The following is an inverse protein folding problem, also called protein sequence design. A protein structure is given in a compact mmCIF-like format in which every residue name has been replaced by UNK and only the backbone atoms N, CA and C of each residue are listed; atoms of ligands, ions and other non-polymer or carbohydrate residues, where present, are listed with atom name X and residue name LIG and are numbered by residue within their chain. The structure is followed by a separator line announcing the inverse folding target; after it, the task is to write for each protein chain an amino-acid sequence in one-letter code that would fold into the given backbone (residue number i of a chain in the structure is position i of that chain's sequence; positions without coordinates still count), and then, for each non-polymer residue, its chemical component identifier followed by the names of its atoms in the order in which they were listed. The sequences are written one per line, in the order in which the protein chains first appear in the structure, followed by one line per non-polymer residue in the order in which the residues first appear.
data_IF_894177872109
#
_entry.id   IF_894177872109
#
_cell.length_a   1.000
_cell.length_b   1.000
_cell.length_c   1.000
_cell.angle_alpha   90.00
_cell.angle_beta   90.00
_cell.angle_gamma   90.00
#
_symmetry.space_group_name_H-M   'P 1'
#
loop_
_entity.id
_entity.type
_entity.pdbx_description
1 polymer ?
#
# COMPACT_ATOMS: atom_id res chain seq x y z
N UNK A 1 -25.45 14.91 3.27
CA UNK A 1 -24.35 15.78 3.24
C UNK A 1 -23.80 16.17 1.69
N UNK A 2 -23.96 17.05 1.10
CA UNK A 2 -23.30 16.69 -0.64
C UNK A 2 -21.75 16.98 -0.35
N UNK A 3 -21.24 16.43 -1.97
CA UNK A 3 -20.19 17.22 -3.00
C UNK A 3 -19.53 18.53 -2.34
N UNK A 4 -18.43 17.93 -1.39
CA UNK A 4 -16.92 18.95 -1.38
C UNK A 4 -15.46 18.37 -1.74
N UNK A 5 -15.87 17.45 -3.21
CA UNK A 5 -14.63 16.99 -4.05
C UNK A 5 -13.73 18.39 -4.86
N UNK A 6 -14.16 19.65 -5.11
CA UNK A 6 -13.92 20.31 -5.96
C UNK A 6 -13.17 21.61 -5.43
N UNK A 7 -12.75 21.04 -3.54
CA UNK A 7 -11.81 21.99 -2.84
C UNK A 7 -10.38 21.41 -3.13
N UNK A 8 -10.41 20.32 -3.14
CA UNK A 8 -8.90 19.35 -2.56
C UNK A 8 -7.75 20.06 -3.17
N UNK A 9 -6.91 21.07 -3.50
CA UNK A 9 -5.58 21.07 -3.44
C UNK A 9 -4.56 19.73 -3.37
N UNK A 10 -4.40 19.76 -4.54
CA UNK A 10 -2.99 18.42 -4.82
C UNK A 10 -1.92 19.37 -4.16
N UNK A 11 -1.01 19.04 -2.97
CA UNK A 11 0.11 19.10 -3.00
C UNK A 11 1.47 18.08 -3.44
N UNK A 12 1.81 18.23 -4.20
CA UNK A 12 2.71 17.12 -5.22
C UNK A 12 3.95 17.65 -4.31
N UNK A 13 4.03 17.11 -3.27
CA UNK A 13 5.53 16.81 -2.35
C UNK A 13 6.29 16.11 -3.44
N UNK A 14 7.34 16.45 -3.17
CA UNK A 14 9.00 16.37 -4.20
C UNK A 14 9.66 14.74 -3.51
N UNK A 15 10.07 13.78 -3.98
CA UNK A 15 10.88 13.13 -3.98
C UNK A 15 11.74 13.13 -2.76
N UNK A 16 11.80 11.92 -1.85
CA UNK A 16 12.91 11.30 -0.87
C UNK A 16 13.88 11.63 -1.31
N UNK A 17 14.86 12.45 -1.40
CA UNK A 17 16.50 12.33 -2.01
C UNK A 17 16.93 10.83 -0.93
N UNK A 18 17.78 9.95 -2.17
CA UNK A 18 17.98 8.49 -1.28
C UNK A 18 19.51 8.70 -0.53
N UNK A 19 20.02 10.45 -0.27
CA UNK A 19 21.36 10.16 -0.03
C UNK A 19 21.54 10.57 2.04
N UNK A 20 22.04 9.82 2.12
CA UNK A 20 22.48 9.36 3.90
C UNK A 20 22.61 11.01 4.46
N UNK A 21 22.15 11.17 4.75
CA UNK A 21 22.17 12.36 6.23
C UNK A 21 23.81 11.99 6.95
N UNK A 22 24.56 13.12 6.33
CA UNK A 22 26.46 12.59 6.55
C UNK A 22 26.90 12.86 8.47
N UNK A 23 25.76 12.66 9.19
CA UNK A 23 26.14 12.56 10.73
C UNK A 23 25.46 11.69 11.62
N UNK A 24 24.86 10.77 10.94
CA UNK A 24 24.06 9.99 12.07
C UNK A 24 25.10 8.31 12.19
N UNK A 25 25.01 8.52 13.51
CA UNK A 25 25.62 6.41 13.86
C UNK A 25 25.28 5.40 12.98
N UNK A 26 26.16 4.46 12.82
CA UNK A 26 25.85 3.32 11.58
C UNK A 26 24.61 2.37 12.25
N UNK A 27 23.89 2.58 13.22
CA UNK A 27 23.17 1.72 14.12
C UNK A 27 21.73 2.17 14.08
N UNK A 28 20.70 1.35 13.34
CA UNK A 28 19.63 1.90 14.02
C UNK A 28 19.02 0.22 14.92
N UNK A 29 17.84 0.69 15.04
CA UNK A 29 17.04 -0.25 16.03
C UNK A 29 16.70 -1.39 15.17
N UNK A 30 16.65 -1.64 13.86
CA UNK A 30 15.82 -2.05 12.64
C UNK A 30 17.12 -3.32 12.22
N UNK A 31 18.76 -2.84 12.42
CA UNK A 31 19.68 -3.41 11.68
C UNK A 31 20.90 -1.78 11.27
N UNK A 32 21.24 -1.73 10.09
CA UNK A 32 21.94 -1.31 9.46
C UNK A 32 20.92 0.04 9.25
N UNK A 33 21.46 1.59 9.71
CA UNK A 33 20.50 2.38 9.03
C UNK A 33 21.30 3.09 7.97
N UNK A 34 20.10 3.60 6.82
CA UNK A 34 20.36 4.14 5.77
C UNK A 34 20.70 3.05 4.69
N UNK A 35 19.80 1.90 4.64
CA UNK A 35 19.79 0.73 3.54
C UNK A 35 18.79 1.73 2.85
N UNK A 36 19.37 1.60 1.62
CA UNK A 36 18.40 2.02 0.64
C UNK A 36 18.15 0.99 -0.10
N UNK A 37 16.51 1.27 -0.65
CA UNK A 37 16.18 -0.58 -1.00
C UNK A 37 16.92 -0.48 -2.57
N UNK A 38 17.53 -1.69 -3.28
CA UNK A 38 17.65 -1.51 -4.46
C UNK A 38 16.25 -1.12 -5.86
N UNK A 39 16.92 -1.06 -6.88
CA UNK A 39 15.96 -0.54 -7.67
C UNK A 39 14.97 -2.13 -8.61
N UNK A 40 13.65 -1.99 -8.78
CA UNK A 40 13.05 -3.29 -8.24
C UNK A 40 12.04 -3.17 -9.03
N UNK A 41 11.39 -4.18 -9.82
CA UNK A 41 9.43 -4.30 -10.31
C UNK A 41 9.31 -5.36 -9.48
N UNK A 42 7.72 -5.41 -9.58
CA UNK A 42 7.01 -6.58 -9.30
C UNK A 42 6.79 -6.91 -7.66
N UNK A 43 7.56 -5.71 -6.91
CA UNK A 43 7.30 -5.85 -5.16
C UNK A 43 6.26 -5.29 -4.91
N UNK A 44 5.88 -5.56 -3.19
CA UNK A 44 4.58 -4.88 -3.29
C UNK A 44 5.06 -3.84 -1.80
N UNK A 45 4.04 -3.29 -1.32
CA UNK A 45 4.59 -2.61 -0.06
C UNK A 45 3.12 -2.68 0.75
N UNK A 46 3.43 -2.23 1.56
CA UNK A 46 2.21 -2.27 2.82
C UNK A 46 2.44 -0.91 4.05
N UNK A 47 1.26 -0.71 4.77
CA UNK A 47 1.77 0.69 5.77
C UNK A 47 1.35 0.06 6.72
N UNK A 48 1.89 -0.06 7.77
CA UNK A 48 1.91 -0.66 9.54
C UNK A 48 3.11 0.82 10.33
N UNK A 49 2.12 1.23 11.41
CA UNK A 49 2.71 1.55 12.41
C UNK A 49 3.95 2.59 12.02
N UNK A 50 3.53 3.60 10.89
CA UNK A 50 4.29 5.20 11.07
C UNK A 50 5.22 4.61 9.81
N UNK A 51 5.45 3.37 9.42
CA UNK A 51 6.47 2.87 8.34
C UNK A 51 5.71 2.72 7.01
N UNK A 52 6.21 2.89 5.76
CA UNK A 52 6.01 2.31 4.74
C UNK A 52 6.77 1.19 4.40
N UNK A 53 6.87 -0.17 3.95
CA UNK A 53 7.42 -1.29 3.85
C UNK A 53 7.35 -1.49 2.08
N UNK A 54 8.58 -2.14 2.07
CA UNK A 54 8.95 -2.70 0.59
C UNK A 54 9.18 -4.05 0.76
N UNK A 55 8.19 -4.78 -0.16
CA UNK A 55 8.80 -6.74 0.56
C UNK A 55 8.89 -6.76 -1.12
N UNK A 56 9.97 -8.02 -1.10
CA UNK A 56 10.63 -8.34 -2.70
C UNK A 56 10.83 -7.36 -3.82
N UNK A 57 10.54 -8.20 -4.78
CA UNK A 57 10.72 -8.10 -6.20
C UNK A 57 11.52 -8.57 -6.96
N UNK A 58 12.52 -7.86 -7.92
CA UNK A 58 13.46 -8.14 -9.09
C UNK A 58 13.86 -7.34 -9.53
N UNK A 59 15.39 -7.36 -9.18
CA UNK A 59 16.46 -6.44 -9.92
C UNK A 59 17.17 -7.62 -10.80
N UNK A 60 17.55 -6.90 -12.30
CA UNK A 60 18.31 -7.47 -13.35
C UNK A 60 19.10 -7.44 -13.13
N UNK A 61 20.70 -8.67 -13.06
CA UNK A 61 22.27 -8.23 -13.04
C UNK A 61 22.37 -9.06 -11.91
N UNK A 62 22.19 -9.40 -10.78
CA UNK A 62 21.90 -9.84 -8.86
C UNK A 62 22.32 -11.46 -9.88
N UNK A 63 23.47 -12.14 -9.51
CA UNK A 63 23.68 -13.14 -9.50
C UNK A 63 23.50 -14.02 -9.07
N UNK A 64 22.92 -13.66 -7.28
CA UNK A 64 22.15 -15.03 -6.66
C UNK A 64 20.98 -13.60 -5.27
N UNK A 65 19.98 -14.12 -5.39
CA UNK A 65 19.28 -15.50 -6.32
C UNK A 65 18.30 -14.86 -7.19
N UNK A 66 19.61 -15.04 -8.45
CA UNK A 66 18.72 -14.85 -10.07
C UNK A 66 17.99 -13.44 -9.63
N UNK A 67 18.55 -12.15 -9.07
CA UNK A 67 17.31 -10.52 -9.07
C UNK A 67 16.45 -10.76 -8.36
N UNK A 68 15.85 -12.02 -7.70
CA UNK A 68 14.61 -12.14 -7.28
C UNK A 68 15.50 -11.53 -5.94
N UNK A 69 14.28 -10.69 -5.26
CA UNK A 69 14.85 -10.26 -3.76
C UNK A 69 13.87 -10.74 -2.86
N UNK A 70 14.72 -10.78 -1.24
CA UNK A 70 14.24 -11.82 -0.31
C UNK A 70 14.45 -10.65 0.81
N UNK A 71 14.10 -9.81 0.78
CA UNK A 71 14.17 -8.91 1.91
C UNK A 71 13.17 -7.99 2.20
N UNK A 72 12.58 -7.09 3.52
CA UNK A 72 11.68 -6.34 3.91
C UNK A 72 12.83 -5.30 4.14
N UNK A 73 12.56 -3.57 3.38
CA UNK A 73 12.93 -2.32 3.46
C UNK A 73 11.22 -1.59 4.58
N UNK A 74 11.65 -0.91 5.53
CA UNK A 74 10.46 0.23 6.11
C UNK A 74 11.63 1.32 5.96
N UNK A 75 10.89 2.67 5.40
CA UNK A 75 11.26 3.57 5.66
C UNK A 75 10.44 4.59 6.49
N UNK A 76 11.20 4.78 7.53
CA UNK A 76 10.51 6.07 8.48
C UNK A 76 9.27 6.81 8.27
N UNK A 77 8.29 7.46 7.73
CA UNK A 77 7.31 8.41 7.14
C UNK A 77 7.94 9.81 8.09
N UNK A 78 8.67 9.98 9.23
CA UNK A 78 8.76 10.80 10.03
C UNK A 78 9.99 11.15 9.67
N UNK A 79 11.09 10.24 9.65
CA UNK A 79 12.58 11.27 9.76
C UNK A 79 12.87 10.50 7.81
N UNK A 80 12.31 10.37 7.38
CA UNK A 80 12.91 9.98 5.68
C UNK A 80 13.26 8.80 5.77
N UNK A 81 14.13 7.91 6.76
CA UNK A 81 14.90 7.32 6.62
C UNK A 81 14.96 5.84 6.41
N UNK A 82 15.54 5.56 5.23
CA UNK A 82 15.50 3.91 5.01
C UNK A 82 15.81 3.22 6.04
N UNK A 83 15.62 1.42 6.35
CA UNK A 83 16.07 0.58 7.24
C UNK A 83 15.88 -1.05 6.52
N UNK A 84 17.19 -2.07 6.26
CA UNK A 84 16.50 -3.12 6.07
C UNK A 84 16.34 -3.82 7.56
N UNK A 85 14.85 -4.04 7.25
CA UNK A 85 14.44 -4.78 8.42
C UNK A 85 14.75 -6.37 8.89
N UNK A 86 14.90 -6.90 10.08
CA UNK A 86 15.30 -8.11 10.40
C UNK A 86 14.06 -8.92 10.25
N UNK A 87 13.68 -10.23 9.72
CA UNK A 87 12.73 -11.23 10.06
C UNK A 87 13.09 -11.89 10.47
N UNK A 88 12.34 -13.06 11.20
CA UNK A 88 12.94 -14.56 11.82
C UNK A 88 12.27 -15.47 10.53
N UNK A 89 11.86 -16.64 11.33
CA UNK A 89 11.59 -17.83 10.27
C UNK A 89 11.79 -17.75 8.66
N UNK A 90 11.51 -18.70 8.15
CA UNK A 90 11.71 -18.97 6.61
C UNK A 90 11.07 -18.01 5.56
N UNK A 91 11.92 -17.06 5.59
CA UNK A 91 11.41 -16.13 3.87
C UNK A 91 11.08 -17.16 2.73
N UNK A 92 9.99 -16.88 2.28
CA UNK A 92 9.40 -16.81 0.96
C UNK A 92 10.34 -16.62 -0.56
N UNK A 93 10.68 -17.30 -1.08
CA UNK A 93 11.57 -17.79 -2.78
C UNK A 93 10.96 -16.65 -3.67
N UNK A 94 9.70 -17.12 -3.68
CA UNK A 94 9.23 -16.26 -4.60
C UNK A 94 8.84 -14.95 -4.31
N UNK A 95 9.65 -13.95 -4.67
CA UNK A 95 8.94 -12.26 -4.49
C UNK A 95 8.94 -11.64 -5.17
N UNK A 96 8.76 -12.07 -6.75
CA UNK A 96 8.42 -11.04 -7.74
C UNK A 96 7.00 -11.41 -7.85
N UNK A 97 6.03 -10.31 -8.11
CA UNK A 97 4.34 -10.54 -8.38
C UNK A 97 3.96 -11.02 -7.87
N UNK A 98 4.22 -11.44 -6.74
CA UNK A 98 3.55 -12.00 -5.32
C UNK A 98 2.53 -11.11 -5.02
N UNK A 99 1.04 -11.56 -4.45
CA UNK A 99 -0.02 -10.79 -3.73
C UNK A 99 0.19 -11.10 -2.17
N UNK A 100 -0.62 -9.57 -1.92
CA UNK A 100 -0.18 -9.28 -0.79
C UNK A 100 -1.54 -9.11 0.28
N UNK A 101 -1.93 -9.16 1.12
CA UNK A 101 -3.02 -8.62 1.94
C UNK A 101 -3.38 -8.57 3.22
N UNK A 102 -3.35 -7.07 3.73
CA UNK A 102 -2.84 -6.82 5.23
C UNK A 102 -4.30 -7.26 6.16
N UNK A 103 -4.44 -7.90 7.48
CA UNK A 103 -5.22 -7.45 7.88
C UNK A 103 -6.08 -6.57 9.04
N UNK A 104 -7.05 -6.37 9.35
CA UNK A 104 -7.82 -4.97 9.79
C UNK A 104 -6.77 -4.24 11.27
N UNK A 105 -6.08 -5.12 11.79
CA UNK A 105 -5.49 -4.57 12.67
C UNK A 105 -3.93 -3.95 11.98
N UNK A 106 -3.72 -4.28 11.45
CA UNK A 106 -2.27 -3.97 10.49
C UNK A 106 -1.40 -4.50 10.86
N UNK A 107 -0.99 -5.46 11.54
CA UNK A 107 -0.04 -6.14 12.23
C UNK A 107 0.44 -7.63 11.51
N UNK A 108 -0.28 -7.82 10.63
CA UNK A 108 -0.21 -9.69 9.92
C UNK A 108 -0.43 -9.30 8.32
N UNK A 109 0.40 -9.44 7.34
CA UNK A 109 0.61 -9.28 6.04
C UNK A 109 0.33 -10.93 5.43
N UNK A 110 -0.53 -11.05 4.85
CA UNK A 110 -0.40 -12.00 4.02
C UNK A 110 0.46 -12.41 2.89
N UNK A 111 1.10 -12.96 2.15
CA UNK A 111 1.89 -13.11 1.22
C UNK A 111 1.54 -14.61 0.55
N UNK A 112 0.96 -13.83 -0.69
CA UNK A 112 1.03 -15.57 -1.73
C UNK A 112 1.36 -15.57 -3.36
N UNK A 113 1.40 -16.74 -3.52
CA UNK A 113 2.68 -17.12 -4.73
C UNK A 113 3.36 -16.09 -5.10
N UNK A 114 3.47 -15.67 -6.32
CA UNK A 114 4.77 -15.05 -6.57
C UNK A 114 5.65 -16.19 -7.71
N UNK A 115 6.69 -15.52 -8.34
CA UNK A 115 7.57 -16.31 -8.77
C UNK A 115 9.04 -15.20 -8.70
N UNK A 116 10.05 -16.84 -9.15
CA UNK A 116 11.59 -16.52 -8.86
C UNK A 116 11.96 -16.10 -10.73
N UNK A 117 12.91 -15.67 -11.00
CA UNK A 117 13.75 -15.57 -12.25
C UNK A 117 14.27 -16.68 -12.03
N UNK A 118 14.44 -17.56 -13.37
CA UNK A 118 13.65 -17.42 -14.79
C UNK A 118 12.00 -17.69 -14.75
N UNK A 119 11.15 -15.94 -15.05
CA UNK A 119 9.83 -16.38 -14.46
C UNK A 119 9.26 -17.22 -15.25
N UNK A 120 7.51 -17.58 -15.03
CA UNK A 120 7.07 -18.90 -15.79
C UNK A 120 7.01 -20.34 -15.07
N UNK A 121 9.21 -20.39 -14.39
CA UNK A 121 9.47 -21.72 -14.13
C UNK A 121 9.24 -21.86 -12.81
N UNK A 122 9.64 -20.99 -12.02
CA UNK A 122 9.55 -20.86 -10.36
C UNK A 122 8.40 -20.07 -9.89
N UNK A 123 6.89 -20.57 -10.14
CA UNK A 123 5.89 -19.86 -9.38
C UNK A 123 5.39 -21.04 -8.46
N UNK A 124 4.99 -20.30 -7.73
CA UNK A 124 4.55 -21.23 -5.92
C UNK A 124 2.63 -20.33 -5.92
N UNK A 125 2.02 -21.52 -5.18
CA UNK A 125 0.80 -21.34 -4.51
C UNK A 125 0.94 -21.31 -2.89
N UNK A 126 2.29 -21.07 -2.90
CA UNK A 126 3.01 -20.77 -1.39
C UNK A 126 1.45 -19.35 -0.56
N UNK A 127 1.07 -19.74 0.72
CA UNK A 127 0.67 -18.51 1.84
C UNK A 127 1.32 -18.89 2.50
N UNK A 128 2.34 -17.53 3.27
CA UNK A 128 2.89 -16.95 4.28
C UNK A 128 1.98 -15.82 5.17
N UNK A 129 2.72 -15.94 6.45
CA UNK A 129 2.02 -14.76 7.12
C UNK A 129 3.50 -13.96 7.72
N UNK A 130 3.10 -12.85 7.60
CA UNK A 130 4.23 -11.86 7.80
C UNK A 130 3.86 -11.05 9.15
N UNK A 131 4.49 -11.18 10.40
CA UNK A 131 3.84 -10.96 11.30
C UNK A 131 4.44 -9.83 12.10
N UNK A 132 4.08 -8.61 12.53
CA UNK A 132 4.68 -8.10 12.82
C UNK A 132 4.98 -8.84 14.99
N UNK A 133 6.31 -8.55 15.59
CA UNK A 133 6.14 -9.17 16.67
C UNK A 133 5.95 -7.65 17.65
N UNK A 134 6.38 -7.96 19.03
CA UNK A 134 6.31 -7.22 20.17
C UNK A 134 6.81 -5.45 19.69
N UNK A 135 8.37 -6.05 19.34
CA UNK A 135 8.96 -5.06 19.08
C UNK A 135 8.39 -4.54 17.50
N UNK A 136 8.24 -3.57 17.38
CA UNK A 136 8.06 -2.81 16.03
C UNK A 136 8.58 -2.88 14.81
N UNK A 137 10.03 -3.28 15.82
CA UNK A 137 11.21 -3.03 14.47
C UNK A 137 11.91 -4.60 13.88
N UNK A 138 11.05 -5.74 14.22
CA UNK A 138 11.31 -7.07 14.01
C UNK A 138 10.18 -7.42 13.89
N UNK A 139 9.86 -8.44 12.40
CA UNK A 139 8.87 -9.04 12.13
C UNK A 139 9.33 -10.45 11.73
N UNK A 140 8.17 -11.25 12.06
CA UNK A 140 8.13 -12.87 11.75
C UNK A 140 7.35 -13.70 11.09
N UNK A 141 7.93 -14.35 10.01
CA UNK A 141 7.78 -15.08 8.97
C UNK A 141 6.51 -16.50 9.44
N UNK A 142 5.71 -17.22 9.08
CA UNK A 142 4.77 -17.97 9.42
C UNK A 142 4.36 -18.38 8.11
N UNK A 143 4.67 -19.39 7.86
CA UNK A 143 3.89 -20.67 6.86
C UNK A 143 2.39 -20.52 7.06
N UNK A 144 1.28 -20.49 6.33
CA UNK A 144 -0.13 -20.64 6.89
C UNK A 144 -0.01 -22.85 6.32
N UNK A 145 -0.36 -23.26 7.20
CA UNK A 145 -1.19 -24.54 7.00
C UNK A 145 -2.01 -24.51 6.47
N UNK A 146 -2.54 -25.06 5.53
CA UNK A 146 -3.64 -25.41 4.21
C UNK A 146 -4.32 -27.10 3.62
N UNK A 147 -5.17 -26.90 3.64
CA UNK A 147 -5.89 -27.96 3.09
C UNK A 147 -6.89 -27.69 1.99
N UNK A 148 -8.09 -28.58 1.23
CA UNK A 148 -9.02 -28.34 0.67
C UNK A 148 -8.67 -28.33 -1.21
N UNK A 149 -8.68 -27.53 -1.66
CA UNK A 149 -9.03 -27.17 -2.69
C UNK A 149 -7.94 -26.00 -3.15
N UNK A 150 -6.58 -26.50 -3.01
CA UNK A 150 -5.71 -25.98 -3.24
C UNK A 150 -5.18 -25.37 -4.27
N UNK A 151 -5.11 -23.78 -4.96
CA UNK A 151 -5.02 -23.16 -6.15
C UNK A 151 -3.54 -23.99 -6.75
N UNK A 152 -3.27 -23.78 -8.11
CA UNK A 152 -2.25 -23.73 -8.39
C UNK A 152 -1.14 -22.76 -8.29
N UNK A 153 -0.12 -23.50 -8.47
CA UNK A 153 1.06 -22.06 -8.53
C UNK A 153 0.83 -20.62 -9.52
N UNK A 154 0.82 -19.58 -8.98
CA UNK A 154 0.30 -18.14 -9.55
C UNK A 154 1.31 -16.90 -9.39
N UNK A 155 1.04 -15.90 -9.66
CA UNK A 155 1.51 -14.30 -9.73
C UNK A 155 1.23 -13.57 -10.38
N UNK A 156 1.19 -12.22 -9.97
CA UNK A 156 0.29 -11.30 -10.93
C UNK A 156 -1.52 -11.70 -10.48
N UNK A 157 -1.95 -12.20 -9.82
CA UNK A 157 -2.84 -12.37 -8.84
C UNK A 157 -2.98 -10.68 -7.78
N UNK A 158 -4.68 -11.09 -7.74
CA UNK A 158 -5.13 -9.81 -6.24
C UNK A 158 -5.59 -10.62 -5.33
N UNK A 159 -5.22 -10.18 -4.24
CA UNK A 159 -5.88 -10.43 -2.69
C UNK A 159 -6.31 -9.81 -2.13
N UNK A 160 -7.51 -10.43 -1.66
CA UNK A 160 -8.47 -9.26 -0.15
C UNK A 160 -8.58 -10.25 1.18
N UNK A 161 -8.57 -9.60 1.90
CA UNK A 161 -8.48 -10.24 3.56
C UNK A 161 -9.96 -9.22 3.99
N UNK A 162 -10.94 -10.40 4.50
CA UNK A 162 -12.66 -10.54 4.90
C UNK A 162 -12.36 -11.07 6.41
N UNK A 163 -12.09 -9.70 7.17
CA UNK A 163 -12.38 -10.10 8.96
C UNK A 163 -13.34 -11.04 9.00
N UNK A 164 -13.22 -11.94 10.10
CA UNK A 164 -14.08 -13.20 10.48
C UNK A 164 -14.65 -14.05 9.37
N UNK A 165 -13.89 -13.49 8.03
CA UNK A 165 -13.87 -14.94 7.07
C UNK A 165 -12.81 -15.81 6.19
N UNK A 166 -11.63 -14.95 5.59
CA UNK A 166 -10.78 -15.31 5.33
C UNK A 166 -10.02 -14.66 4.45
N UNK A 167 -9.40 -15.20 3.26
CA UNK A 167 -9.00 -14.85 2.18
C UNK A 167 -9.84 -14.78 0.93
N UNK A 168 -9.48 -14.11 -0.13
CA UNK A 168 -9.74 -14.06 -1.71
C UNK A 168 -9.18 -14.20 -2.43
N UNK A 169 -8.67 -15.12 -3.36
CA UNK A 169 -7.71 -14.73 -4.39
C UNK A 169 -8.32 -14.60 -6.11
N UNK A 170 -7.83 -13.65 -6.92
CA UNK A 170 -8.88 -13.34 -8.00
C UNK A 170 -7.62 -13.55 -9.26
N UNK A 171 -8.19 -14.24 -10.19
CA UNK A 171 -7.38 -14.03 -11.16
C UNK A 171 -5.54 -14.62 -11.20
N UNK A 172 -5.14 -13.89 -11.87
CA UNK A 172 -3.17 -14.31 -11.87
C UNK A 172 -2.85 -14.53 -13.29
N UNK A 173 -1.64 -15.51 -13.10
CA UNK A 173 -0.95 -16.62 -14.23
C UNK A 173 -0.45 -17.35 -13.66
N UNK A 174 -0.07 -18.58 -13.88
CA UNK A 174 0.86 -19.69 -14.06
C UNK A 174 1.76 -19.94 -15.20
N UNK A 175 2.05 -18.26 -15.38
CA UNK A 175 2.96 -18.27 -16.68
C UNK A 175 3.10 -18.82 -18.10
N UNK A 176 2.15 -20.05 -17.76
CA UNK A 176 1.59 -20.07 -19.42
C UNK A 176 0.05 -19.84 -19.58
N UNK A 177 -0.68 -19.91 -18.70
CA UNK A 177 -2.09 -19.21 -19.04
C UNK A 177 -2.68 -18.43 -17.89
N UNK A 178 -3.21 -17.44 -18.10
CA UNK A 178 -4.09 -16.50 -17.30
C UNK A 178 -5.39 -17.10 -17.15
N UNK A 179 -5.49 -16.62 -15.57
CA UNK A 179 -7.34 -16.74 -15.27
C UNK A 179 -7.77 -15.82 -14.70
N UNK A 180 -8.97 -15.77 -14.25
CA UNK A 180 -10.05 -14.96 -13.18
C UNK A 180 -10.84 -15.25 -12.64
N UNK A 181 -10.36 -16.73 -12.10
CA UNK A 181 -10.61 -17.45 -11.55
C UNK A 181 -10.99 -16.76 -9.66
N UNK A 182 -11.86 -17.03 -8.75
CA UNK A 182 -11.80 -16.79 -7.51
C UNK A 182 -12.04 -17.96 -6.73
N UNK A 183 -10.84 -17.88 -5.51
CA UNK A 183 -10.34 -18.76 -4.62
C UNK A 183 -10.53 -18.22 -3.32
N UNK A 184 -11.30 -19.06 -2.37
CA UNK A 184 -11.55 -18.41 -1.01
C UNK A 184 -10.38 -19.65 -0.23
N UNK A 185 -9.84 -18.60 0.87
CA UNK A 185 -9.21 -19.61 2.05
C UNK A 185 -10.19 -18.97 3.53
N UNK A 186 -10.31 -19.87 3.63
CA UNK A 186 -11.06 -20.36 4.77
C UNK A 186 -10.07 -19.89 6.06
N UNK A 187 -10.49 -18.92 6.73
CA UNK A 187 -9.78 -19.02 8.47
C UNK A 187 -10.70 -19.98 9.49
N UNK A 188 -9.94 -20.22 10.37
CA UNK A 188 -10.43 -21.34 11.08
C UNK A 188 -11.15 -21.07 11.93
N UNK A 189 -11.91 -20.15 12.43
CA UNK A 189 -12.72 -19.98 13.02
C UNK A 189 -13.09 -18.73 13.18
N UNK A 190 -14.20 -18.13 13.64
CA UNK A 190 -14.85 -17.00 12.58
C UNK A 190 -14.43 -15.74 13.76
N UNK A 191 -14.34 -14.32 13.65
CA UNK A 191 -13.98 -13.31 14.00
C UNK A 191 -12.69 -12.77 13.86
N UNK A 192 -12.14 -12.16 14.86
CA UNK A 192 -10.87 -11.45 14.52
C UNK A 192 -9.47 -11.99 14.33
N UNK A 193 -8.71 -11.72 13.74
CA UNK A 193 -7.71 -13.04 13.46
C UNK A 193 -6.49 -12.91 14.51
N UNK A 194 -6.12 -14.27 15.36
CA UNK A 194 -5.17 -13.83 16.28
C UNK A 194 -4.25 -14.91 15.80
N UNK A 195 -3.27 -14.95 16.37
CA UNK A 195 -1.97 -15.60 16.62
C UNK A 195 -2.38 -17.01 16.29
N UNK A 196 -2.93 -18.07 17.37
CA UNK A 196 -3.54 -19.04 17.13
C UNK A 196 -3.66 -19.86 16.12
N UNK A 197 -4.59 -18.99 15.41
CA UNK A 197 -5.29 -18.81 14.12
C UNK A 197 -4.58 -18.89 12.80
N UNK A 198 -3.30 -18.55 12.80
CA UNK A 198 -2.11 -18.68 12.35
C UNK A 198 -1.23 -19.83 12.02
N UNK A 199 -1.92 -20.88 12.98
CA UNK A 199 -0.94 -21.75 13.76
C UNK A 199 -1.75 -23.07 13.03
N UNK A 200 -2.75 -23.37 12.81
CA UNK A 200 -3.91 -23.72 12.61
C UNK A 200 -4.10 -23.87 11.45
N UNK A 201 -4.97 -24.97 10.44
CA UNK A 201 -4.65 -25.53 9.13
C UNK A 201 -6.31 -24.45 8.64
N UNK A 202 -6.09 -23.96 7.51
CA UNK A 202 -6.94 -23.32 6.94
C UNK A 202 -7.49 -23.77 5.79
N UNK A 203 -8.99 -23.82 5.16
CA UNK A 203 -9.28 -24.30 4.29
C UNK A 203 -9.89 -23.79 3.10
N UNK A 204 -9.03 -24.20 1.52
CA UNK A 204 -9.26 -23.68 0.58
C UNK A 204 -10.59 -23.99 -0.23
N UNK A 205 -11.50 -23.25 -0.88
CA UNK A 205 -12.10 -23.40 -1.91
C UNK A 205 -12.59 -22.86 -2.86
N UNK A 206 -12.88 -23.54 -3.84
CA UNK A 206 -13.35 -22.61 -5.44
C UNK A 206 -14.48 -22.03 -4.91
N UNK A 207 -14.14 -20.58 -4.89
CA UNK A 207 -15.26 -19.44 -4.76
C UNK A 207 -16.04 -19.66 -6.19
N UNK A 208 -15.48 -19.15 -6.85
CA UNK A 208 -16.09 -19.09 -8.08
C UNK A 208 -15.30 -19.60 -9.40
N UNK A 209 -15.73 -20.11 -10.64
CA UNK A 209 -15.17 -20.55 -11.56
C UNK A 209 -16.23 -21.08 -12.55
N UNK A 210 -15.95 -19.58 -13.25
CA UNK A 210 -16.97 -19.64 -14.81
C UNK A 210 -15.79 -19.94 -15.82
N UNK A 211 -16.40 -19.65 -16.83
CA UNK A 211 -15.87 -20.61 -18.17
C UNK A 211 -14.40 -19.40 -18.12
N UNK A 212 -13.51 -20.68 -18.88
CA UNK A 212 -12.26 -20.76 -18.79
C UNK A 212 -11.87 -19.54 -18.84
N UNK A 213 -12.37 -18.76 -20.41
CA UNK A 213 -11.44 -17.64 -21.15
C UNK A 213 -12.30 -16.50 -20.58
N UNK A 214 -13.07 -16.25 -19.44
CA UNK A 214 -13.86 -15.31 -19.07
C UNK A 214 -12.91 -14.16 -18.84
N UNK A 215 -12.49 -12.86 -19.20
CA UNK A 215 -11.68 -12.02 -18.64
C UNK A 215 -10.68 -12.16 -18.02
N UNK A 216 -9.64 -13.23 -18.40
CA UNK A 216 -8.28 -13.53 -18.18
C UNK A 216 -7.84 -12.44 -17.85
N UNK A 217 -6.97 -12.39 -16.67
CA UNK A 217 -6.52 -10.82 -16.07
C UNK A 217 -4.85 -11.17 -15.36
N UNK A 218 -4.11 -10.11 -15.92
CA UNK A 218 -3.07 -10.64 -15.00
C UNK A 218 -1.97 -9.82 -14.43
N UNK A 219 -2.12 -8.89 -13.33
CA UNK A 219 -1.36 -7.36 -12.64
C UNK A 219 -3.13 -6.80 -12.67
N UNK A 220 -3.99 -7.28 -12.29
CA UNK A 220 -4.92 -6.43 -11.97
C UNK A 220 -4.83 -5.52 -10.65
N UNK A 221 -5.17 -4.69 -10.53
CA UNK A 221 -5.42 -3.85 -9.29
C UNK A 221 -7.27 -4.26 -8.74
N UNK A 222 -7.40 -3.96 -7.64
CA UNK A 222 -8.76 -3.95 -6.66
C UNK A 222 -8.82 -3.23 -5.81
N UNK A 223 -10.03 -2.31 -6.02
CA UNK A 223 -10.61 -1.86 -4.87
C UNK A 223 -11.40 -2.53 -4.18
N UNK A 224 -11.39 -3.21 -2.43
CA UNK A 224 -12.16 -3.87 -1.89
C UNK A 224 -13.45 -2.97 -1.42
N UNK A 225 -14.51 -2.98 -1.51
CA UNK A 225 -15.98 -2.52 -1.08
C UNK A 225 -16.74 -3.91 -0.04
N UNK A 226 -17.36 -3.11 0.49
CA UNK A 226 -17.88 -3.79 1.72
C UNK A 226 -19.02 -4.92 1.25
N UNK A 227 -19.24 -5.47 -0.07
CA UNK A 227 -19.82 -6.60 -0.41
C UNK A 227 -18.71 -7.38 -1.29
N UNK A 228 -17.72 -6.87 -1.80
CA UNK A 228 -17.40 -7.09 -3.32
C UNK A 228 -15.69 -6.87 -3.47
N UNK A 229 -15.49 -6.74 -4.95
CA UNK A 229 -14.03 -5.87 -4.83
C UNK A 229 -14.14 -5.25 -6.25
N UNK A 230 -14.03 -3.96 -6.53
CA UNK A 230 -13.81 -3.29 -7.96
C UNK A 230 -12.80 -3.97 -8.55
N UNK A 231 -12.65 -4.40 -9.85
CA UNK A 231 -11.44 -4.58 -10.64
C UNK A 231 -10.98 -3.88 -11.58
N UNK A 232 -9.64 -2.83 -11.94
CA UNK A 232 -9.39 -1.96 -12.57
C UNK A 232 -8.58 -2.17 -12.87
N UNK A 233 -8.12 -1.96 -14.60
CA UNK A 233 -6.85 -2.54 -15.48
C UNK A 233 -6.99 -3.77 -14.95
N UNK A 234 -5.98 -4.12 -15.80
CA UNK A 234 -5.05 -5.42 -15.32
C UNK A 234 -5.52 -5.99 -17.19
N UNK A 235 -4.85 -7.12 -17.29
CA UNK A 235 -4.69 -7.67 -18.56
C UNK A 235 -3.47 -8.57 -19.31
N UNK A 236 -3.27 -8.74 -20.30
CA UNK A 236 -1.80 -9.21 -20.83
C UNK A 236 -1.60 -8.52 -22.08
N UNK A 237 -0.64 -8.38 -22.68
CA UNK A 237 0.11 -7.79 -23.73
C UNK A 237 -0.81 -7.47 -24.97
N UNK A 238 -1.32 -6.92 -25.80
CA UNK A 238 -2.40 -7.15 -26.75
C UNK A 238 -4.20 -7.05 -26.36
N UNK A 239 -4.31 -7.23 -24.97
CA UNK A 239 -5.48 -7.38 -24.68
C UNK A 239 -5.63 -6.43 -23.10
N UNK A 240 -5.30 -5.15 -23.20
CA UNK A 240 -5.83 -3.91 -21.83
C UNK A 240 -7.00 -3.89 -21.93
N UNK A 241 -7.63 -3.54 -20.63
CA UNK A 241 -9.23 -3.57 -20.68
C UNK A 241 -9.36 -1.90 -20.84
N UNK A 242 -10.63 -1.39 -21.36
CA UNK A 242 -10.75 -0.54 -21.28
C UNK A 242 -11.53 0.12 -20.01
N UNK A 243 -11.45 1.38 -19.69
CA UNK A 243 -12.06 2.14 -18.03
C UNK A 243 -13.33 2.30 -18.06
N UNK A 244 -14.08 2.58 -19.92
CA UNK A 244 -15.21 2.65 -19.30
C UNK A 244 -16.45 1.83 -19.07
N UNK A 245 -15.47 0.68 -18.86
CA UNK A 245 -16.47 -0.49 -18.31
C UNK A 245 -15.38 -1.27 -17.03
N UNK A 246 -15.85 -1.40 -16.08
CA UNK A 246 -15.02 -2.63 -14.65
C UNK A 246 -15.67 -3.43 -14.19
N UNK A 247 -14.94 -4.48 -13.84
CA UNK A 247 -15.90 -5.76 -13.08
C UNK A 247 -15.83 -5.51 -11.89
N UNK A 248 -16.55 -5.51 -10.98
CA UNK A 248 -17.20 -5.86 -9.59
C UNK A 248 -17.06 -7.22 -9.58
N UNK A 249 -16.06 -8.03 -8.37
CA UNK A 249 -17.19 -9.38 -7.82
C UNK A 249 -17.93 -9.07 -6.79
N UNK A 250 -19.02 -9.37 -6.73
CA UNK A 250 -19.82 -9.73 -5.71
C UNK A 250 -19.09 -10.86 -4.95
N UNK A 251 -19.38 -10.78 -3.55
CA UNK A 251 -18.48 -12.08 -2.93
C UNK A 251 -19.63 -13.14 -2.56
N UNK A 252 -21.15 -12.23 -2.34
CA UNK A 252 -21.90 -13.01 -1.29
C UNK A 252 -22.48 -13.66 -2.46
N UNK A 253 -23.17 -12.36 -3.39
CA UNK A 253 -23.63 -13.39 -4.75
C UNK A 253 -22.95 -14.30 -5.57
N UNK A 254 -21.45 -14.68 -5.62
CA UNK A 254 -20.61 -15.12 -6.28
C UNK A 254 -20.55 -15.08 -7.71
N UNK A 255 -20.60 -13.30 -8.00
CA UNK A 255 -20.51 -13.13 -9.25
C UNK A 255 -19.80 -12.45 -9.75
N UNK A 256 -19.33 -12.12 -11.43
CA UNK A 256 -18.93 -10.53 -12.05
C UNK A 256 -20.24 -9.86 -12.53
N UNK A 257 -20.05 -8.83 -11.79
CA UNK A 257 -21.02 -7.93 -12.75
C UNK A 257 -19.92 -6.83 -13.83
N UNK A 258 -20.60 -7.02 -14.94
CA UNK A 258 -20.16 -5.22 -15.36
C UNK A 258 -20.61 -4.21 -15.16
N UNK A 259 -19.68 -3.10 -14.55
CA UNK A 259 -20.52 -1.79 -14.49
C UNK A 259 -19.97 -0.50 -15.02
N UNK A 260 -20.75 0.31 -16.13
CA UNK A 260 -20.41 0.91 -16.29
C UNK A 260 -19.84 2.65 -15.21
N UNK A 261 -18.57 3.57 -15.89
CA UNK A 261 -17.83 4.00 -15.35
C UNK A 261 -18.08 5.44 -16.14
N UNK A 262 -18.11 6.53 -15.39
CA UNK A 262 -18.29 8.21 -15.85
C UNK A 262 -16.56 8.50 -16.19
N UNK A 263 -16.82 9.15 -17.50
CA UNK A 263 -15.41 9.85 -17.73
C UNK A 263 -15.31 11.05 -17.25
N UNK A 264 -14.01 11.66 -16.76
CA UNK A 264 -13.67 13.42 -16.50
C UNK A 264 -14.19 13.94 -17.56
N UNK A 265 -15.58 15.28 -16.82
CA UNK A 265 -15.60 15.82 -17.80
C UNK A 265 -15.11 16.61 -19.14
N UNK A 266 -13.62 16.47 -18.98
CA UNK A 266 -12.50 17.57 -19.06
C UNK A 266 -11.52 16.50 -20.11
N UNK A 267 -10.92 15.53 -19.46
CA UNK A 267 -10.18 14.29 -20.25
C UNK A 267 -10.69 13.43 -20.53
N UNK A 268 -11.87 12.83 -20.70
CA UNK A 268 -12.52 11.46 -20.71
C UNK A 268 -12.46 10.33 -19.95
N UNK A 269 -11.79 9.15 -20.44
CA UNK A 269 -11.70 8.14 -19.61
C UNK A 269 -10.03 8.02 -19.76
N UNK A 270 -9.75 7.50 -18.85
CA UNK A 270 -8.15 7.01 -18.47
C UNK A 270 -7.86 5.91 -19.60
N UNK A 271 -6.81 6.51 -20.35
CA UNK A 271 -6.76 5.54 -21.53
C UNK A 271 -5.85 4.05 -21.03
N UNK A 272 -6.20 3.01 -22.03
CA UNK A 272 -5.88 1.40 -21.62
C UNK A 272 -4.36 1.36 -21.37
N UNK A 273 -4.41 0.88 -19.87
CA UNK A 273 -3.15 0.42 -19.64
C UNK A 273 -2.74 -0.84 -18.32
N UNK A 274 -1.74 -1.08 -18.58
CA UNK A 274 -1.06 -2.52 -17.97
C UNK A 274 -0.55 -2.36 -16.54
N UNK A 275 -0.12 -3.37 -16.06
CA UNK A 275 0.64 -3.25 -14.60
C UNK A 275 0.83 -2.03 -14.04
N UNK A 276 -0.33 -0.88 -13.92
CA UNK A 276 -0.18 0.11 -13.11
C UNK A 276 -0.35 -0.23 -11.69
N UNK A 277 -0.55 0.90 -10.46
CA UNK A 277 -0.58 0.44 -8.98
C UNK A 277 -1.93 1.01 -8.77
N UNK A 278 -2.23 0.96 -7.59
CA UNK A 278 -4.06 0.93 -6.99
C UNK A 278 -3.34 1.22 -5.90
N UNK A 279 -4.39 2.65 -5.07
CA UNK A 279 -4.32 2.70 -3.73
C UNK A 279 -5.84 2.82 -3.89
N UNK A 280 -6.29 2.82 -2.13
CA UNK A 280 -7.41 3.59 -1.89
C UNK A 280 -7.43 4.79 -0.57
N UNK A 281 -7.94 5.33 -0.82
CA UNK A 281 -8.03 6.76 0.38
C UNK A 281 -9.40 6.89 0.46
N UNK A 282 -10.09 6.75 1.78
CA UNK A 282 -11.39 7.27 1.97
C UNK A 282 -13.09 5.87 0.69
N UNK A 283 -13.30 7.13 0.09
CA UNK A 283 -14.13 6.40 -0.84
C UNK A 283 -13.86 6.64 -2.03
N UNK A 284 -12.49 6.76 -1.98
CA UNK A 284 -11.65 7.06 -3.61
C UNK A 284 -10.84 5.81 -3.80
N UNK A 285 -11.00 5.25 -4.94
CA UNK A 285 -9.95 4.76 -5.55
C UNK A 285 -8.59 5.56 -6.39
N UNK A 286 -7.35 5.45 -6.47
CA UNK A 286 -6.73 6.02 -7.30
C UNK A 286 -6.07 4.82 -7.60
N UNK A 287 -5.67 5.42 -9.44
CA UNK A 287 -4.48 3.95 -10.16
C UNK A 287 -3.26 5.15 -10.57
N UNK A 288 -2.23 4.61 -10.63
CA UNK A 288 -1.20 5.57 -10.76
C UNK A 288 -0.31 4.47 -12.10
N UNK A 289 0.45 5.47 -12.94
CA UNK A 289 0.80 5.54 -13.81
C UNK A 289 0.55 4.40 -14.45
N UNK A 290 1.61 3.16 -15.42
CA UNK A 290 1.51 1.80 -15.64
C UNK A 290 1.84 1.92 -16.70
N UNK A 291 1.73 0.92 -18.02
CA UNK A 291 2.65 0.75 -19.36
C UNK A 291 1.13 0.52 -20.68
N UNK A 292 1.21 1.56 -21.05
CA UNK A 292 0.24 2.09 -22.16
C UNK A 292 -0.08 0.91 -22.99
N UNK A 293 -1.51 0.68 -22.89
CA UNK A 293 -1.91 -0.70 -23.96
C UNK A 293 -1.85 -0.55 -25.86
N UNK A 294 -1.43 0.72 -26.12
CA UNK A 294 -1.27 1.20 -27.20
C UNK A 294 0.50 1.03 -27.62
N UNK A 295 1.08 0.64 -28.61
CA UNK A 295 2.41 0.68 -29.16
C UNK A 295 2.36 1.67 -29.92
N UNK A 296 3.58 2.72 -30.42
CA UNK A 296 4.03 3.43 -31.15
C UNK A 296 4.26 3.20 -32.47
N UNK A 297 4.45 3.86 -33.11
CA UNK A 297 5.18 3.12 -34.95
C UNK A 297 6.21 2.63 -35.05
N UNK A 298 7.11 2.34 -33.79
CA UNK A 298 8.11 1.41 -33.51
C UNK A 298 7.99 0.53 -33.08
N UNK A 299 6.56 -0.13 -32.49
CA UNK A 299 5.73 -1.42 -32.16
C UNK A 299 6.43 -1.11 -30.28
N UNK A 300 7.19 0.13 -30.20
CA UNK A 300 7.35 0.66 -28.46
C UNK A 300 6.07 0.89 -27.67
N UNK A 301 6.06 0.50 -26.60
CA UNK A 301 5.11 0.74 -25.40
C UNK A 301 5.64 2.34 -24.60
N UNK A 302 4.43 2.83 -24.46
CA UNK A 302 4.57 4.35 -23.57
C UNK A 302 4.55 3.71 -22.29
N UNK A 303 5.18 3.99 -21.46
CA UNK A 303 5.51 3.91 -20.16
C UNK A 303 4.33 5.34 -19.58
N UNK A 304 3.61 5.33 -18.66
CA UNK A 304 2.66 6.47 -18.10
C UNK A 304 2.57 7.37 -16.83
N UNK A 305 2.95 8.44 -16.21
CA UNK A 305 2.95 8.26 -14.89
C UNK A 305 1.49 9.06 -14.78
N UNK A 306 0.53 9.02 -15.58
CA UNK A 306 -1.04 9.62 -14.92
C UNK A 306 -1.51 9.28 -13.82
N UNK A 307 -1.87 10.02 -13.37
CA UNK A 307 -2.86 9.36 -12.01
C UNK A 307 -4.33 9.96 -12.09
N UNK A 308 -4.68 9.33 -11.79
CA UNK A 308 -6.46 8.96 -11.98
C UNK A 308 -7.21 8.91 -10.79
N UNK A 309 -7.88 9.43 -10.25
CA UNK A 309 -9.29 8.99 -9.14
C UNK A 309 -10.45 8.29 -9.59
N UNK A 310 -11.27 7.53 -9.26
CA UNK A 310 -12.24 7.11 -9.27
C UNK A 310 -13.24 7.20 -8.33
N UNK A 311 -14.26 8.05 -8.07
CA UNK A 311 -15.30 7.92 -7.06
C UNK A 311 -15.88 6.47 -6.87
N UNK A 312 -15.71 5.53 -5.53
CA UNK A 312 -16.26 4.01 -5.49
C UNK A 312 -17.81 4.08 -5.11
N UNK A 313 -18.44 5.11 -4.92
CA UNK A 313 -19.82 5.76 -4.50
C UNK A 313 -20.48 5.74 -6.14
N UNK A 314 -20.02 6.61 -7.20
CA UNK A 314 -20.75 6.59 -8.57
C UNK A 314 -19.96 6.41 -9.38
N UNK A 315 -18.21 5.84 -9.19
CA UNK A 315 -17.77 5.56 -10.43
C UNK A 315 -17.39 6.77 -11.55
N UNK A 316 -17.43 7.83 -11.31
CA UNK A 316 -16.84 8.77 -11.98
C UNK A 316 -15.37 8.91 -11.74
N UNK A 317 -14.91 8.97 -12.91
CA UNK A 317 -13.31 9.25 -13.21
C UNK A 317 -13.05 10.47 -13.06
N UNK A 318 -11.74 10.80 -12.52
CA UNK A 318 -10.93 12.31 -12.58
C UNK A 318 -9.87 11.90 -12.74
N UNK A 319 -9.22 13.02 -13.89
CA UNK A 319 -7.44 12.94 -14.06
C UNK A 319 -7.33 13.78 -12.36
N UNK A 320 -6.57 13.57 -12.09
CA UNK A 320 -5.79 14.43 -10.80
C UNK A 320 -4.82 14.44 -10.73
N UNK A 321 -3.55 13.98 -11.62
CA UNK A 321 -2.22 14.30 -11.81
C UNK A 321 -1.33 13.52 -12.44
N UNK A 322 -0.10 13.57 -12.30
CA UNK A 322 1.15 12.84 -12.59
C UNK A 322 2.30 12.76 -11.90
N UNK A 323 3.00 11.39 -11.88
CA UNK A 323 4.46 11.44 -11.37
C UNK A 323 5.22 11.45 -11.97
N UNK A 324 5.99 12.31 -11.01
CA UNK A 324 7.51 12.93 -11.56
C UNK A 324 8.11 11.83 -12.45
N UNK A 325 8.30 10.19 -12.06
CA UNK A 325 8.73 9.33 -12.55
C UNK A 325 7.83 7.95 -13.21
N UNK A 326 7.72 8.11 -14.06
CA UNK A 326 6.34 7.26 -14.60
C UNK A 326 7.59 5.78 -14.63
N UNK A 327 6.32 4.87 -14.45
CA UNK A 327 6.64 3.54 -13.77
C UNK A 327 5.60 2.69 -14.23
N UNK A 328 6.01 1.40 -14.06
CA UNK A 328 5.01 0.54 -14.30
C UNK A 328 5.71 -0.76 -13.40
N UNK A 329 4.89 -2.01 -12.89
CA UNK A 329 4.90 -2.59 -12.05
C UNK A 329 5.61 -2.28 -10.28
N UNK A 330 5.69 -0.71 -10.29
CA UNK A 330 6.04 -0.47 -9.06
C UNK A 330 4.66 -0.73 -8.30
N UNK A 331 4.92 -0.57 -7.04
CA UNK A 331 3.91 -0.24 -6.05
C UNK A 331 3.79 0.77 -5.26
N UNK A 332 2.28 0.77 -4.73
CA UNK A 332 1.99 2.18 -3.98
C UNK A 332 0.95 1.76 -2.36
N UNK A 333 1.01 2.48 -1.85
CA UNK A 333 0.33 2.20 -0.53
C UNK A 333 -0.07 3.69 -0.05
N UNK A 334 -0.99 4.09 0.28
CA UNK A 334 -1.78 4.96 1.16
C UNK A 334 -1.66 5.40 2.54
N UNK A 335 -0.99 6.42 3.15
CA UNK A 335 -1.23 6.54 5.09
C UNK A 335 -2.60 7.03 5.03
N UNK A 336 -2.86 6.69 6.15
CA UNK A 336 -4.02 7.01 6.83
C UNK A 336 -4.01 8.36 6.71
N UNK A 337 -3.49 9.32 6.54
CA UNK A 337 -3.42 10.78 6.32
C UNK A 337 -3.69 11.49 4.69
N UNK A 338 -4.32 10.61 3.81
CA UNK A 338 -4.02 10.72 2.60
C UNK A 338 -2.50 10.92 2.01
N UNK A 339 -1.37 10.71 2.21
CA UNK A 339 -0.17 10.51 1.60
C UNK A 339 0.30 9.52 1.10
N UNK A 340 0.32 9.63 -0.18
CA UNK A 340 0.54 8.44 -0.93
C UNK A 340 1.90 8.16 -1.61
N UNK A 341 2.62 6.63 -1.20
CA UNK A 341 3.68 6.71 -1.43
C UNK A 341 4.26 5.72 -2.36
N UNK A 342 4.91 5.73 -3.67
CA UNK A 342 5.03 4.90 -4.68
C UNK A 342 6.89 4.70 -4.67
N UNK A 343 7.20 3.56 -5.05
CA UNK A 343 8.58 3.26 -5.09
C UNK A 343 8.09 1.63 -6.12
N UNK A 344 9.77 2.23 -6.86
CA UNK A 344 10.08 1.20 -8.11
C UNK A 344 9.65 1.53 -9.31
N UNK A 345 9.66 0.65 -9.86
CA UNK A 345 9.15 0.13 -10.84
C UNK A 345 10.12 0.08 -12.50
N UNK A 346 9.57 -0.33 -13.57
CA UNK A 346 10.03 -0.09 -14.43
C UNK A 346 10.05 1.15 -15.67
N UNK A 347 11.05 1.95 -16.00
CA UNK A 347 11.56 3.13 -16.58
C UNK A 347 11.10 2.77 -18.10
N UNK A 348 11.07 2.00 -19.21
CA UNK A 348 11.03 1.73 -20.45
C UNK A 348 10.08 0.42 -20.36
N UNK A 349 9.30 0.75 -22.18
CA UNK A 349 8.20 -0.27 -22.31
C UNK A 349 8.86 -1.72 -22.23
N UNK A 350 10.11 -1.94 -22.75
CA UNK A 350 10.80 -3.31 -22.24
C UNK A 350 10.96 -3.89 -21.02
N UNK A 351 10.89 -2.97 -19.61
CA UNK A 351 11.24 -3.31 -18.44
C UNK A 351 12.92 -3.70 -18.27
N UNK A 352 13.53 -3.09 -18.84
CA UNK A 352 15.43 -3.09 -18.74
C UNK A 352 15.44 -2.65 -17.71
N UNK A 353 14.98 -1.22 -17.23
CA UNK A 353 15.34 -0.24 -16.52
C UNK A 353 14.44 -0.30 -15.76
N UNK A 354 15.08 -0.51 -14.44
CA UNK A 354 14.11 -0.24 -12.98
C UNK A 354 14.76 1.52 -12.02
N UNK A 355 14.12 1.47 -11.42
CA UNK A 355 13.86 2.36 -10.48
C UNK A 355 14.05 1.97 -8.74
N UNK A 356 14.94 3.20 -7.66
CA UNK A 356 14.28 2.26 -6.54
C UNK A 356 14.30 3.90 -6.10
N UNK A 357 13.53 5.25 -7.19
CA UNK A 357 12.99 6.22 -6.49
C UNK A 357 11.60 6.05 -5.54
N UNK A 358 11.62 6.61 -4.58
CA UNK A 358 10.65 6.77 -3.83
C UNK A 358 9.89 8.18 -4.41
N UNK A 359 8.11 8.19 -4.70
CA UNK A 359 7.43 9.41 -4.52
C UNK A 359 6.47 9.31 -3.88
N UNK A 360 5.74 10.50 -3.26
CA UNK A 360 5.10 10.72 -2.32
C UNK A 360 4.15 12.03 -3.02
N UNK A 361 2.72 11.65 -2.86
CA UNK A 361 2.25 13.44 -2.85
C UNK A 361 1.02 13.11 -2.06
N UNK A 362 0.49 14.19 -1.81
CA UNK A 362 -0.39 14.51 -0.47
C UNK A 362 -1.83 14.42 -1.31
N UNK A 363 -2.53 13.27 -0.65
CA UNK A 363 -4.25 13.46 -1.56
C UNK A 363 -5.01 14.21 -0.15
N UNK A 364 -5.63 15.24 -0.44
CA UNK A 364 -6.36 15.76 1.23
C UNK A 364 -5.41 17.19 1.40
N UNK A 365 -6.14 16.91 2.29
CA UNK A 365 -5.62 18.53 3.50
C UNK A 365 -5.04 17.41 4.62
N UNK A 366 -3.95 17.90 5.67
CA UNK A 366 -3.14 16.98 5.94
C UNK A 366 -3.96 17.62 7.47
N UNK A 367 -4.07 17.02 8.57
CA UNK A 367 -4.27 17.57 9.92
C UNK A 367 -3.74 18.66 10.31
N UNK A 368 -3.88 19.51 11.04
CA UNK A 368 -3.03 20.20 11.73
C UNK A 368 -2.45 19.30 12.70
N UNK A 369 -2.89 18.29 13.40
CA UNK A 369 -2.23 17.79 14.64
C UNK A 369 -0.83 16.65 13.81
N UNK A 370 -1.52 16.35 12.63
CA UNK A 370 -0.19 15.82 12.11
C UNK A 370 1.02 16.48 11.43
N UNK A 371 0.70 18.22 10.86
CA UNK A 371 1.22 19.10 10.60
C UNK A 371 2.22 19.56 11.75
N UNK A 372 1.73 19.35 12.84
CA UNK A 372 2.52 20.00 14.37
C UNK A 372 3.34 18.85 14.99
N UNK A 373 2.72 17.72 14.69
CA UNK A 373 3.42 16.43 15.14
C UNK A 373 4.88 16.21 14.46
N UNK A 374 4.73 16.57 13.20
CA UNK A 374 5.99 16.51 11.91
C UNK A 374 6.82 17.49 12.52
N UNK A 375 6.63 18.74 12.79
CA UNK A 375 7.38 20.00 12.89
C UNK A 375 7.85 19.64 14.23
N UNK A 376 7.26 19.05 15.51
CA UNK A 376 7.62 19.01 16.75
C UNK A 376 8.55 17.88 16.53
N UNK A 377 8.27 16.63 16.25
CA UNK A 377 9.39 15.46 15.95
C UNK A 377 11.04 15.94 14.92
N UNK A 378 10.71 16.86 14.10
CA UNK A 378 11.47 17.41 13.24
C UNK A 378 12.70 18.68 14.05
N UNK A 379 11.94 18.77 15.01
CA UNK A 379 12.76 20.06 16.01
C UNK A 379 13.22 18.89 17.06
N UNK A 380 12.53 17.73 17.79
CA UNK A 380 12.99 17.11 18.49
C UNK A 380 14.53 16.14 18.22
N UNK A 381 14.18 15.76 17.06
CA UNK A 381 14.73 14.76 16.73
C UNK A 381 16.44 15.26 16.98
N UNK A 382 17.12 16.51 16.96
CA UNK A 382 18.29 16.65 17.06
C UNK A 382 18.33 16.89 18.84
N UNK A 383 17.59 16.65 19.54
CA UNK A 383 17.46 16.62 20.94
C UNK A 383 17.84 15.35 21.55
N UNK A 384 16.87 14.79 21.09
CA UNK A 384 16.58 12.62 21.49
C UNK A 384 16.13 12.06 20.19
N UNK A 385 17.42 12.07 19.52
CA UNK A 385 17.75 11.08 18.37
C UNK A 385 16.85 9.29 18.44
N UNK A 386 17.28 8.72 19.89
CA UNK A 386 17.02 7.95 20.10
C UNK A 386 15.70 7.56 20.23
N UNK A 387 14.94 8.96 21.02
CA UNK A 387 13.39 8.60 20.73
C UNK A 387 12.86 8.88 19.64
N UNK A 388 13.40 9.36 19.05
CA UNK A 388 12.71 9.84 17.44
C UNK A 388 12.64 8.56 16.58
N UNK A 389 13.83 7.84 16.50
CA UNK A 389 13.96 7.09 15.52
C UNK A 389 13.16 5.74 16.44
N UNK A 390 13.64 5.32 17.43
CA UNK A 390 12.84 4.22 18.28
C UNK A 390 11.67 4.49 19.30
N UNK A 391 11.07 5.25 18.60
CA UNK A 391 9.63 4.99 19.36
C UNK A 391 8.53 4.92 18.19
N UNK A 392 7.76 3.99 18.13
CA UNK A 392 6.98 3.42 17.65
C UNK A 392 5.87 4.97 17.26
N UNK A 393 5.97 5.16 15.71
CA UNK A 393 5.37 5.90 15.55
C UNK A 393 3.53 6.04 15.94
N UNK A 394 3.24 5.04 16.15
CA UNK A 394 2.09 4.97 16.51
C UNK A 394 1.62 5.20 18.10
N UNK A 395 2.62 4.30 18.97
CA UNK A 395 2.53 5.30 20.29
C UNK A 395 2.86 6.49 20.47
N UNK A 396 3.94 6.68 19.65
CA UNK A 396 4.15 8.40 20.15
C UNK A 396 2.48 9.12 19.34
N UNK A 397 1.95 8.74 18.11
CA UNK A 397 0.69 9.55 17.95
C UNK A 397 -0.35 8.77 19.18
N UNK A 398 -0.80 7.80 19.77
CA UNK A 398 -1.57 7.10 20.60
C UNK A 398 -1.29 8.22 22.09
N UNK A 399 -0.15 7.90 22.34
CA UNK A 399 0.24 9.01 23.63
C UNK A 399 0.34 10.48 23.15
N UNK A 400 0.12 10.93 21.94
CA UNK A 400 0.21 12.29 21.72
C UNK A 400 -1.43 12.19 21.47
N UNK A 401 -1.91 11.36 21.07
CA UNK A 401 -3.95 11.42 21.07
C UNK A 401 -4.38 11.37 22.44
N UNK A 402 -3.98 10.60 23.36
CA UNK A 402 -3.62 10.87 24.85
C UNK A 402 -3.69 12.04 25.56
N UNK A 403 -2.51 12.96 25.45
CA UNK A 403 -2.19 14.08 25.71
C UNK A 403 -2.80 15.12 25.38
N UNK A 404 -3.64 15.25 23.82
CA UNK A 404 -4.13 16.02 23.47
C UNK A 404 -5.38 16.62 24.58
N UNK A 405 -6.29 16.23 25.02
CA UNK A 405 -7.45 16.26 25.37
C UNK A 405 -7.10 16.72 26.80
N UNK A 406 -5.71 16.45 27.58
CA UNK A 406 -5.37 17.01 28.60
C UNK A 406 -4.72 17.81 28.63
N UNK A 407 -4.27 18.29 27.85
CA UNK A 407 -3.15 19.90 27.06
C UNK A 407 -4.60 21.00 27.00
N UNK A 408 -5.18 20.59 26.27
CA UNK A 408 -6.54 21.36 25.94
C UNK A 408 -7.05 21.85 27.42
N UNK A 409 -7.68 20.91 28.22
CA UNK A 409 -8.81 20.79 29.88
C UNK A 409 -7.35 21.97 30.49
N UNK A 410 -5.74 21.69 30.24
CA UNK A 410 -4.78 22.59 31.39
C UNK A 410 -4.78 23.97 30.73
N UNK A 411 -4.48 24.00 29.24
CA UNK A 411 -4.83 25.40 28.70
C UNK A 411 -6.43 26.40 29.20
N UNK A 412 -7.59 25.13 29.02
CA UNK A 412 -8.99 26.01 29.88
C UNK A 412 -8.29 26.70 31.11
N UNK A 413 -8.17 25.47 32.05
CA UNK A 413 -7.96 26.06 33.52
C UNK A 413 -6.74 27.08 33.67
N UNK A 414 -5.67 27.32 33.18
CA UNK A 414 -4.93 28.57 33.36
C UNK A 414 -5.77 29.58 32.64
N UNK A 415 -6.57 29.69 31.68
CA UNK A 415 -7.11 30.96 31.01
C UNK A 415 -8.11 31.35 32.12
N UNK A 416 -8.83 30.24 32.72
CA UNK A 416 -10.14 30.67 33.38
C UNK A 416 -9.03 31.39 34.62
N UNK A 417 -8.06 30.95 35.58
CA UNK A 417 -7.23 31.22 36.10
C UNK A 417 -6.82 32.94 36.00
N UNK A 418 -6.22 33.04 34.92
CA UNK A 418 -5.71 34.35 34.09
C UNK A 418 -7.21 35.22 34.27
N UNK A 419 -8.64 35.17 34.43
CA UNK A 419 -9.33 35.58 34.24
C UNK A 419 -9.87 35.89 35.63
N UNK A 420 -9.62 35.23 36.57
CA UNK A 420 -9.94 35.05 38.22
C UNK A 420 -9.05 36.03 38.54
N UNK A 421 -7.70 36.03 38.28
CA UNK A 421 -6.87 36.45 38.42
C UNK A 421 -6.89 38.65 38.01
N UNK A 422 -7.84 38.39 37.24
CA UNK A 422 -8.14 39.82 36.28
C UNK A 422 -9.05 40.24 37.33
N UNK A 423 -10.34 39.71 37.52
CA UNK A 423 -11.23 40.08 38.63
C UNK A 423 -10.70 40.59 39.97
N UNK A 424 -9.57 39.50 40.40
CA UNK A 424 -9.27 40.56 42.04
C UNK A 424 -8.29 41.41 41.61
N UNK A 425 -8.45 42.16 40.53
CA UNK A 425 -7.29 43.46 40.60
C UNK A 425 -8.10 44.71 41.61
N UNK A 426 -7.92 44.76 42.31
CA UNK A 426 -8.22 46.05 43.45
C UNK A 426 -8.45 47.70 42.32
N UNK A 427 -10.16 47.46 41.88
CA UNK A 427 -10.27 48.83 41.76
C UNK A 427 -9.20 50.00 42.60
N UNK A 428 -8.60 50.28 42.01
CA UNK A 428 -7.87 51.50 42.65
C UNK A 428 -8.13 52.96 41.75
N UNK A 429 -9.78 52.96 41.91
CA UNK A 429 -10.31 54.42 42.11
C UNK A 429 -11.44 55.08 42.46
N UNK A 430 -11.26 55.49 44.12
CA UNK A 430 -11.87 56.04 45.08
C UNK A 430 -11.59 56.67 45.69
N UNK A 431 -10.00 57.48 46.02
CA UNK A 431 -9.70 58.52 46.61
C UNK A 431 -9.15 59.82 46.39
N UNK A 432 -9.96 60.76 45.85
CA UNK A 432 -9.03 62.40 46.14
C UNK A 432 -10.33 62.98 45.01
#
# INVERSE_FOLDING_TARGET
MADDADGVGFDFGYVVSNEPNDGAENSSIFGQKCSVPMHRSGHRMFEDNGYVYVLGGYTPGLRRPFGTLMELHALNKITETWTLVKTDGEFPGQMASMAIAQNNAKNCVFVMGGTAFPFDRHCTNAISALIRCERFDHWRWQRIRVRGNIPGPMYGHSMVYVEGDGLYVFGGTSGHEYFNRVYKLQQPSRGKLTKEMLEQEWTWFVHWKGPDDFARRYRHEMFTLKYGALIVGGGYEGSPRSMAMVLYYDIRKKKYVSLPTKADPVHGYPKKRMYQSSVRVGNIGIILGGKMGAQDIFGNYKVTGEIWSISLTNLQWKKIGQMKTPAFFHSSVASSEGTIYTFGGCLDGDGTRRTNELQKFQFGSSSLLHLAFRKCVSSLHFFVPKIVDEYDANTITRKWHELIPKLVEADADWNRRLEHAQEDEPTQEAEA
#
